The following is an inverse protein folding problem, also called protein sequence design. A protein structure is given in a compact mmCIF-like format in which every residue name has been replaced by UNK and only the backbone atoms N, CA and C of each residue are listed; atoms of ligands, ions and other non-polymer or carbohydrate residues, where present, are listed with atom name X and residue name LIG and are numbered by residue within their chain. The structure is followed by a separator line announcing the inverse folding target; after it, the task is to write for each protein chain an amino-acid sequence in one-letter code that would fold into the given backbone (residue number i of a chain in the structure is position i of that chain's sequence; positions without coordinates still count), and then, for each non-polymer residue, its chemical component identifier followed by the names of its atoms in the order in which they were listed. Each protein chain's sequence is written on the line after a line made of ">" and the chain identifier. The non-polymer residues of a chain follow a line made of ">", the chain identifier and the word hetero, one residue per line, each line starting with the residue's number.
data_IF_000125236470
#
_entry.id   IF_000125236470
#
_cell.length_a   1.000
_cell.length_b   1.000
_cell.length_c   1.000
_cell.angle_alpha   90.00
_cell.angle_beta   90.00
_cell.angle_gamma   90.00
#
_symmetry.space_group_name_H-M   'P 1'
#
loop_
_entity.id
_entity.type
_entity.pdbx_description
1 polymer ?
#
# COMPACT_ATOMS: atom_id res chain seq x y z
N UNK A 1 15.54 30.27 2.04
CA UNK A 1 13.94 30.15 2.54
C UNK A 1 13.22 29.22 2.16
N UNK A 2 13.13 28.19 3.01
CA UNK A 2 12.39 26.68 2.48
C UNK A 2 10.97 27.13 3.57
N UNK A 3 10.33 26.52 2.71
CA UNK A 3 8.52 26.96 3.30
C UNK A 3 8.08 25.50 2.99
N UNK A 4 8.31 24.84 4.00
CA UNK A 4 7.11 23.44 3.61
C UNK A 4 5.71 23.61 4.56
N UNK A 5 5.04 23.05 3.97
CA UNK A 5 3.53 23.04 3.93
C UNK A 5 3.06 21.56 4.26
N UNK A 6 2.89 21.16 5.21
CA UNK A 6 2.73 19.57 5.30
C UNK A 6 1.13 19.94 5.50
N UNK A 7 0.70 19.82 4.73
CA UNK A 7 -1.44 19.69 4.67
C UNK A 7 -1.45 18.28 4.83
N UNK A 8 -1.49 17.98 6.28
CA UNK A 8 -2.59 16.89 7.08
C UNK A 8 -4.06 16.56 6.74
N UNK A 9 -4.49 16.40 5.64
CA UNK A 9 -5.63 16.06 5.11
C UNK A 9 -6.59 14.93 6.10
N UNK A 10 -6.84 15.23 7.14
CA UNK A 10 -7.70 14.32 8.26
C UNK A 10 -9.15 14.25 7.70
N UNK A 11 -9.88 13.24 7.07
CA UNK A 11 -10.77 12.78 6.30
C UNK A 11 -11.57 12.11 7.61
N UNK A 12 -12.74 13.33 8.10
CA UNK A 12 -14.15 13.28 8.35
C UNK A 12 -14.56 12.49 7.82
N UNK A 13 -15.35 11.26 7.93
CA UNK A 13 -16.14 10.33 7.89
C UNK A 13 -17.35 11.12 8.57
N UNK A 14 -18.23 11.29 7.78
CA UNK A 14 -19.37 12.37 8.06
C UNK A 14 -20.77 11.05 7.88
N UNK A 15 -21.13 10.17 9.52
CA UNK A 15 -22.49 9.24 9.14
C UNK A 15 -23.49 10.14 8.08
N UNK A 16 -24.50 10.13 7.07
CA UNK A 16 -25.53 10.69 7.21
C UNK A 16 -26.83 10.19 7.29
N UNK A 17 -27.69 11.58 7.74
CA UNK A 17 -28.91 11.09 8.36
C UNK A 17 -29.52 10.28 7.98
N UNK A 18 -30.92 9.21 8.60
CA UNK A 18 -31.44 8.27 8.48
C UNK A 18 -32.84 8.46 7.59
N UNK A 19 -32.96 8.92 6.08
CA UNK A 19 -34.38 9.16 5.69
C UNK A 19 -34.02 9.49 4.20
N UNK A 20 -33.95 8.19 3.55
CA UNK A 20 -34.77 7.69 2.44
C UNK A 20 -34.13 6.20 2.25
N UNK A 21 -34.39 5.25 2.08
CA UNK A 21 -34.26 3.72 1.39
C UNK A 21 -34.93 4.08 0.04
N UNK A 22 -33.70 4.16 -0.47
CA UNK A 22 -33.34 3.78 -2.07
C UNK A 22 -32.63 2.02 -1.75
N UNK A 23 -33.93 1.10 -2.33
CA UNK A 23 -32.80 0.20 -2.35
C UNK A 23 -31.77 -0.08 -3.30
N UNK A 24 -31.30 0.36 -4.26
CA UNK A 24 -30.07 0.56 -4.60
C UNK A 24 -29.34 1.78 -4.17
N UNK A 25 -28.93 2.19 -2.89
CA UNK A 25 -27.71 3.41 -3.00
C UNK A 25 -27.14 3.15 -3.94
N UNK A 26 -27.43 3.36 -4.73
CA UNK A 26 -25.92 4.09 -6.04
C UNK A 26 -24.84 4.40 -5.03
N UNK A 27 -24.14 3.71 -4.79
CA UNK A 27 -22.41 4.31 -4.80
C UNK A 27 -21.85 4.98 -5.45
N UNK A 28 -21.77 6.32 -5.10
CA UNK A 28 -21.19 7.26 -6.13
C UNK A 28 -20.12 6.70 -5.81
N UNK A 29 -19.25 5.82 -7.48
CA UNK A 29 -18.49 5.56 -8.07
C UNK A 29 -17.18 5.94 -7.48
N UNK A 30 -16.68 5.44 -6.21
CA UNK A 30 -15.41 6.19 -5.58
C UNK A 30 -13.82 5.65 -6.06
N UNK A 31 -13.45 6.37 -6.72
CA UNK A 31 -12.18 6.06 -7.35
C UNK A 31 -11.28 4.70 -7.00
N UNK A 32 -11.45 3.69 -7.46
CA UNK A 32 -10.60 2.47 -6.72
C UNK A 32 -9.53 2.47 -6.89
N UNK A 33 -8.68 2.38 -5.55
CA UNK A 33 -7.05 2.41 -5.14
C UNK A 33 -6.44 1.29 -5.86
N UNK A 34 -5.95 1.86 -6.64
CA UNK A 34 -5.01 0.68 -7.34
C UNK A 34 -3.53 0.46 -6.59
N UNK A 35 -2.66 -0.83 -6.49
CA UNK A 35 -1.82 -1.01 -5.76
C UNK A 35 -0.77 -1.71 -6.95
N UNK A 36 0.48 -1.27 -6.75
CA UNK A 36 1.31 -2.38 -8.07
C UNK A 36 2.37 -2.50 -6.91
N UNK A 37 2.06 -3.87 -6.91
CA UNK A 37 3.50 -4.55 -5.61
C UNK A 37 4.41 -5.10 -6.71
N UNK A 38 5.37 -5.22 -6.58
CA UNK A 38 6.57 -5.29 -6.82
C UNK A 38 8.00 -5.84 -6.18
N UNK A 39 8.15 -7.40 -6.20
CA UNK A 39 8.82 -8.28 -5.73
C UNK A 39 10.25 -8.03 -6.28
N UNK A 40 11.54 -7.38 -5.71
CA UNK A 40 12.89 -7.56 -6.33
C UNK A 40 13.69 -6.25 -5.89
N UNK A 41 14.41 -6.08 -6.74
CA UNK A 41 15.77 -4.87 -7.27
C UNK A 41 14.84 -3.86 -7.28
N UNK A 42 15.51 -2.10 -6.98
CA UNK A 42 14.81 -1.06 -7.35
C UNK A 42 14.95 -0.92 -9.22
N UNK A 43 13.82 -0.69 -9.65
CA UNK A 43 13.65 -0.68 -11.23
C UNK A 43 14.83 0.07 -11.57
N UNK A 44 15.81 0.22 -12.61
CA UNK A 44 16.16 0.95 -13.28
C UNK A 44 15.80 1.97 -13.87
N UNK A 45 17.37 3.12 -13.45
CA UNK A 45 16.27 4.64 -13.83
C UNK A 45 15.35 4.72 -15.12
N UNK A 46 15.51 4.49 -16.46
CA UNK A 46 15.04 4.72 -17.45
C UNK A 46 13.37 3.75 -17.07
N UNK A 47 13.25 2.76 -16.63
CA UNK A 47 11.74 2.42 -16.40
C UNK A 47 10.90 2.81 -14.98
N UNK A 48 12.01 3.52 -13.99
CA UNK A 48 10.89 4.40 -13.11
C UNK A 48 10.55 5.62 -13.56
N UNK A 49 10.87 5.89 -14.80
CA UNK A 49 10.42 7.40 -15.75
C UNK A 49 9.69 7.11 -16.05
N UNK A 50 9.07 6.12 -16.72
CA UNK A 50 8.05 5.26 -17.34
C UNK A 50 7.16 5.15 -16.64
N UNK A 51 7.53 4.69 -15.68
CA UNK A 51 6.48 4.40 -14.43
C UNK A 51 5.75 5.69 -13.56
N UNK A 52 6.80 6.17 -13.73
CA UNK A 52 6.29 7.79 -12.92
C UNK A 52 5.61 8.62 -13.85
N UNK A 53 5.64 8.56 -15.42
CA UNK A 53 4.92 9.08 -16.57
C UNK A 53 3.79 8.71 -16.35
N UNK A 54 3.30 7.57 -16.60
CA UNK A 54 2.15 6.74 -16.08
C UNK A 54 1.69 7.22 -15.19
N UNK A 55 1.98 6.86 -14.04
CA UNK A 55 1.26 7.66 -13.05
C UNK A 55 0.78 8.66 -12.58
N UNK A 56 1.90 9.65 -13.26
CA UNK A 56 1.12 11.38 -13.67
C UNK A 56 -0.35 11.04 -14.39
N UNK A 57 -0.33 10.56 -15.41
CA UNK A 57 -1.14 10.41 -16.46
C UNK A 57 -2.14 9.72 -16.06
N UNK A 58 -2.33 8.89 -14.80
CA UNK A 58 -3.60 8.15 -14.37
C UNK A 58 -4.18 9.01 -13.19
N UNK A 59 -3.27 9.79 -12.20
CA UNK A 59 -3.74 10.54 -11.15
C UNK A 59 -4.73 11.34 -10.66
N UNK A 60 -5.72 11.74 -12.05
CA UNK A 60 -7.01 12.19 -11.93
C UNK A 60 -7.73 11.40 -12.17
N UNK A 61 -7.93 9.94 -12.13
CA UNK A 61 -8.88 9.57 -11.86
C UNK A 61 -8.75 8.35 -10.92
N UNK A 62 -7.68 7.64 -10.57
CA UNK A 62 -7.05 6.71 -9.29
C UNK A 62 -5.88 6.97 -9.00
N UNK A 63 -6.18 6.25 -7.21
CA UNK A 63 -5.24 6.75 -6.45
C UNK A 63 -4.35 5.67 -6.92
N UNK A 64 -3.40 5.75 -7.06
CA UNK A 64 -2.22 4.74 -7.28
C UNK A 64 -0.71 4.25 -6.18
N UNK A 65 -0.88 3.47 -5.83
CA UNK A 65 0.38 2.79 -4.88
C UNK A 65 1.38 2.01 -5.15
N UNK A 66 2.76 2.41 -5.58
CA UNK A 66 3.65 1.79 -6.18
C UNK A 66 4.87 1.55 -4.92
N UNK A 67 4.57 -0.16 -4.84
CA UNK A 67 5.44 -0.85 -3.65
C UNK A 67 6.34 -1.79 -3.98
N UNK A 68 7.32 -1.19 -3.14
CA UNK A 68 8.57 -2.15 -3.40
C UNK A 68 8.81 -3.38 -2.67
N UNK A 69 8.59 -4.62 -2.69
CA UNK A 69 9.41 -5.24 -1.34
C UNK A 69 10.43 -6.14 -1.84
N UNK A 70 11.33 -5.39 -1.26
CA UNK A 70 12.40 -6.45 -1.38
C UNK A 70 12.36 -8.09 -1.27
N UNK A 71 13.10 -8.18 -2.56
CA UNK A 71 13.06 -9.57 -2.41
C UNK A 71 13.71 -10.54 -0.62
N UNK A 72 13.34 -11.81 -0.63
CA UNK A 72 13.54 -12.37 0.63
C UNK A 72 15.21 -12.66 0.55
N UNK A 73 16.51 -12.51 1.29
CA UNK A 73 17.20 -12.80 0.41
C UNK A 73 17.53 -14.61 0.24
N UNK A 74 18.08 -15.39 -0.39
CA UNK A 74 17.94 -16.66 -1.07
C UNK A 74 18.51 -17.35 0.26
N UNK A 75 19.26 -16.35 1.15
CA UNK A 75 19.84 -18.00 2.15
C UNK A 75 19.60 -17.08 3.96
N UNK A 76 18.12 -17.02 3.91
CA UNK A 76 17.59 -16.72 5.49
C UNK A 76 17.21 -18.64 5.49
N UNK A 77 18.56 -19.18 5.81
CA UNK A 77 18.38 -20.82 6.21
C UNK A 77 17.13 -20.34 7.36
N UNK A 78 16.30 -21.49 7.45
CA UNK A 78 14.75 -21.83 7.96
C UNK A 78 16.05 -21.61 9.51
N UNK A 79 15.44 -20.55 10.06
CA UNK A 79 16.23 -20.83 11.89
C UNK A 79 15.41 -21.50 12.41
N UNK A 80 15.73 -22.83 12.09
CA UNK A 80 15.44 -23.69 13.05
C UNK A 80 15.97 -23.40 14.44
N UNK A 81 15.06 -22.55 14.94
CA UNK A 81 15.37 -22.75 16.63
C UNK A 81 15.33 -24.18 17.02
N UNK A 82 16.59 -24.54 17.75
CA UNK A 82 15.90 -25.72 18.74
C UNK A 82 15.27 -25.15 19.52
N UNK A 83 13.61 -25.39 19.51
CA UNK A 83 13.19 -25.60 20.93
C UNK A 83 13.55 -26.92 21.66
N UNK A 84 14.35 -26.94 22.15
CA UNK A 84 15.16 -27.33 23.25
C UNK A 84 14.55 -27.56 24.35
N UNK A 85 13.44 -28.55 24.43
CA UNK A 85 12.91 -29.03 25.69
C UNK A 85 13.57 -29.09 26.81
N UNK A 86 13.47 -28.79 27.94
CA UNK A 86 14.20 -29.03 28.61
C UNK A 86 14.64 -30.20 29.61
N UNK A 87 15.28 -31.01 29.27
CA UNK A 87 15.70 -32.50 30.01
C UNK A 87 15.53 -32.13 31.49
N UNK A 88 14.38 -32.75 31.77
CA UNK A 88 14.13 -32.63 33.16
C UNK A 88 15.20 -33.72 34.10
N UNK A 89 16.01 -33.40 34.91
CA UNK A 89 16.71 -34.36 35.77
C UNK A 89 16.44 -34.44 36.73
N UNK A 90 17.02 -36.24 37.05
CA UNK A 90 16.44 -37.27 37.48
C UNK A 90 14.85 -37.05 38.91
#
# INVERSE_FOLDING_TARGET
>A
MAVSLFASFSTKNSIPPPGRRCKHTGQSVRAIPIRILTVGKKRSRGVQLIVDEYIRKLKDYCRIDDVQIRSNPRNTRCVTVPFKFPQLSD
#
